data_IF_834952060531
#
_entry.id   IF_834952060531
#
_cell.length_a   1.000
_cell.length_b   1.000
_cell.length_c   1.000
_cell.angle_alpha   90.00
_cell.angle_beta   90.00
_cell.angle_gamma   90.00
#
_symmetry.space_group_name_H-M   'P 1'
#
loop_
_entity.id
_entity.type
_entity.pdbx_description
1 polymer ?
#
# COMPACT_ATOMS: atom_id res chain seq x y z
N UNK A 1 23.36 22.07 -6.77
CA UNK A 1 22.40 20.82 -6.44
C UNK A 1 22.23 20.10 -7.20
N UNK A 2 22.19 18.52 -7.40
CA UNK A 2 21.45 17.55 -7.79
C UNK A 2 20.04 17.34 -8.10
N UNK A 3 19.51 17.55 -8.74
CA UNK A 3 17.86 17.25 -8.26
C UNK A 3 17.78 15.56 -8.58
N UNK A 4 17.83 14.91 -7.41
CA UNK A 4 17.59 13.85 -7.89
C UNK A 4 16.12 13.44 -7.79
N UNK A 5 15.84 12.74 -8.99
CA UNK A 5 14.29 12.57 -9.77
C UNK A 5 14.08 11.37 -9.04
N UNK A 6 13.07 11.07 -8.22
CA UNK A 6 12.85 10.02 -7.53
C UNK A 6 11.52 9.43 -8.36
N UNK A 7 12.37 8.02 -8.49
CA UNK A 7 10.96 7.08 -9.51
C UNK A 7 10.03 6.76 -8.65
N UNK A 8 8.72 6.70 -8.39
CA UNK A 8 7.84 6.71 -8.25
C UNK A 8 7.28 4.89 -8.73
N UNK A 9 6.31 4.33 -8.03
CA UNK A 9 5.86 2.78 -8.75
C UNK A 9 4.53 3.04 -8.20
N UNK A 10 3.53 2.43 -9.37
CA UNK A 10 2.16 2.01 -9.19
C UNK A 10 2.36 0.28 -8.70
N UNK A 11 1.45 0.24 -7.32
CA UNK A 11 1.78 -1.38 -7.19
C UNK A 11 0.41 -1.49 -6.55
N UNK A 12 -0.24 -2.81 -7.56
CA UNK A 12 -1.64 -3.12 -7.40
C UNK A 12 -1.54 -4.44 -6.21
N UNK A 13 -2.62 -4.79 -5.38
CA UNK A 13 -3.09 -5.59 -4.94
C UNK A 13 -4.28 -5.93 -5.31
N UNK A 14 -4.14 -7.77 -6.09
CA UNK A 14 -5.26 -8.06 -5.91
C UNK A 14 -5.23 -9.51 -4.87
N UNK A 15 -6.75 -9.46 -4.35
CA UNK A 15 -7.52 -9.95 -3.16
C UNK A 15 -6.69 -9.49 -1.98
N UNK A 16 -7.15 -7.77 -2.19
CA UNK A 16 -6.58 -6.83 -0.93
C UNK A 16 -7.53 -6.83 0.28
N UNK A 17 -8.44 -7.84 0.41
CA UNK A 17 -9.33 -8.23 1.35
C UNK A 17 -8.55 -8.80 2.53
N UNK A 18 -7.41 -9.73 1.82
CA UNK A 18 -6.62 -10.48 2.48
C UNK A 18 -6.09 -9.69 3.60
N UNK A 19 -6.42 -10.26 4.93
CA UNK A 19 -5.73 -9.56 6.54
C UNK A 19 -4.23 -9.71 6.50
N UNK A 20 -4.17 -11.50 6.27
CA UNK A 20 -2.74 -12.38 6.80
C UNK A 20 -1.70 -11.46 5.74
N UNK A 21 -2.21 -11.28 4.40
CA UNK A 21 -1.31 -11.00 3.33
C UNK A 21 -1.15 -9.40 3.53
N UNK A 22 -2.48 -8.86 3.72
CA UNK A 22 -1.58 -7.20 3.42
C UNK A 22 -1.21 -6.53 5.15
N UNK A 23 -1.25 -6.83 6.30
CA UNK A 23 -0.98 -6.80 7.41
C UNK A 23 0.65 -6.83 7.03
N UNK A 24 1.01 -8.08 6.75
CA UNK A 24 2.25 -8.43 6.25
C UNK A 24 2.90 -7.28 5.15
N UNK A 25 2.38 -7.13 4.23
CA UNK A 25 3.04 -6.13 2.96
C UNK A 25 2.66 -4.59 3.02
N UNK A 26 1.65 -4.45 4.22
CA UNK A 26 1.91 -2.91 4.70
C UNK A 26 3.05 -2.37 5.36
N UNK A 27 3.16 -3.16 6.42
CA UNK A 27 4.56 -3.28 7.34
C UNK A 27 5.87 -3.08 6.78
N UNK A 28 6.06 -4.04 5.38
CA UNK A 28 6.89 -3.42 4.84
C UNK A 28 7.28 -2.59 3.81
N UNK A 29 5.88 -2.10 3.10
CA UNK A 29 5.77 -1.16 1.79
C UNK A 29 5.79 0.18 2.68
N UNK A 30 5.34 0.23 3.92
CA UNK A 30 5.08 1.54 4.88
C UNK A 30 6.20 2.14 5.98
N UNK A 31 7.38 1.01 5.95
CA UNK A 31 8.68 1.28 6.16
C UNK A 31 9.92 1.48 5.63
N UNK A 32 9.85 0.79 3.87
CA UNK A 32 10.07 1.20 2.88
C UNK A 32 10.37 2.09 2.45
N UNK A 33 11.55 3.47 2.76
CA UNK A 33 11.60 4.71 2.26
C UNK A 33 11.45 4.95 1.08
N UNK A 34 12.65 4.42 0.21
CA UNK A 34 13.00 3.70 -1.02
C UNK A 34 11.31 3.81 -1.96
N UNK A 35 10.30 3.67 -1.24
CA UNK A 35 8.92 3.29 -2.00
C UNK A 35 8.13 4.79 -1.66
N UNK A 36 8.52 5.66 -0.82
CA UNK A 36 7.67 6.81 -0.85
C UNK A 36 7.67 7.80 -1.90
N UNK A 37 6.60 7.81 -1.93
CA UNK A 37 5.82 8.78 -2.53
C UNK A 37 5.36 7.61 -4.00
N UNK A 38 5.04 6.54 -3.72
CA UNK A 38 4.56 5.38 -5.13
C UNK A 38 2.46 5.78 -4.46
N UNK A 39 2.48 4.90 -5.26
CA UNK A 39 0.81 4.55 -5.29
C UNK A 39 0.38 2.96 -4.95
N UNK A 40 -0.34 2.70 -3.84
CA UNK A 40 -0.82 1.71 -3.43
C UNK A 40 -2.40 1.61 -3.61
N UNK A 41 -2.60 0.65 -4.75
CA UNK A 41 -3.98 0.24 -5.33
C UNK A 41 -4.56 -0.82 -4.83
N UNK A 42 -5.56 -0.99 -4.33
CA UNK A 42 -6.48 -2.26 -3.67
C UNK A 42 -7.47 -2.65 -4.49
N UNK A 43 -7.58 -3.85 -4.82
CA UNK A 43 -8.28 -4.75 -5.17
C UNK A 43 -8.88 -5.90 -4.65
N UNK A 44 -10.95 -5.88 -4.76
CA UNK A 44 -10.72 -7.23 -4.13
C UNK A 44 -12.60 -7.36 -4.73
N UNK A 45 -12.95 -8.56 -4.71
CA UNK A 45 -14.34 -8.50 -4.73
C UNK A 45 -15.18 -8.39 -3.72
N UNK A 46 -15.01 -8.73 -2.60
CA UNK A 46 -15.52 -7.98 -1.06
C UNK A 46 -15.28 -6.86 -1.05
N UNK A 47 -16.33 -6.21 -0.99
CA UNK A 47 -16.46 -4.70 -0.97
C UNK A 47 -16.25 -4.22 0.59
N UNK A 48 -16.33 -5.14 1.39
CA UNK A 48 -16.81 -4.95 3.13
C UNK A 48 -14.87 -5.22 3.74
N UNK A 49 -14.38 -6.60 2.98
CA UNK A 49 -13.59 -6.34 3.15
C UNK A 49 -12.24 -5.18 2.90
N UNK A 50 -12.50 -4.88 1.60
CA UNK A 50 -11.60 -4.12 0.76
C UNK A 50 -11.78 -2.64 1.96
N UNK A 51 -13.12 -2.41 2.33
CA UNK A 51 -12.82 -1.11 2.96
C UNK A 51 -12.25 -1.29 3.79
N UNK A 52 -12.01 -2.27 4.74
CA UNK A 52 -11.59 -2.47 5.75
C UNK A 52 -10.01 -2.42 5.98
N UNK A 53 -9.38 -2.90 5.10
CA UNK A 53 -8.34 -3.27 4.32
C UNK A 53 -7.77 -1.84 4.09
N UNK A 54 -8.32 -1.16 2.85
CA UNK A 54 -8.32 0.35 2.57
C UNK A 54 -8.38 1.65 4.04
N UNK A 55 -9.10 1.29 5.07
CA UNK A 55 -8.80 2.36 6.62
C UNK A 55 -7.68 1.86 7.50
N UNK A 56 -7.15 0.56 7.14
CA UNK A 56 -5.92 0.11 7.88
C UNK A 56 -4.88 0.77 6.78
N UNK A 57 -4.66 0.55 5.68
CA UNK A 57 -3.89 1.05 5.11
C UNK A 57 -3.56 2.88 5.13
N UNK A 58 -4.82 3.29 5.75
CA UNK A 58 -4.77 4.67 5.68
C UNK A 58 -4.25 5.72 6.93
N UNK A 59 -4.54 4.74 8.25
CA UNK A 59 -4.44 4.84 9.75
C UNK A 59 -2.48 4.53 9.69
N UNK A 60 -2.04 3.24 9.04
CA UNK A 60 -0.37 2.72 8.92
C UNK A 60 0.32 3.61 7.93
N UNK A 61 -0.14 4.33 6.57
CA UNK A 61 0.12 5.04 5.96
C UNK A 61 0.86 6.47 6.72
N UNK A 62 2.33 6.80 6.68
CA UNK A 62 2.65 7.67 7.30
C UNK A 62 2.52 9.60 6.90
#
# INVERSE_FOLDING_TARGET
MAVTTRKTTKIVFLGAGSAAFGLSMYRDLFTTTELAGSTLTLVDTNPAALDRMTALARLLTP
#
